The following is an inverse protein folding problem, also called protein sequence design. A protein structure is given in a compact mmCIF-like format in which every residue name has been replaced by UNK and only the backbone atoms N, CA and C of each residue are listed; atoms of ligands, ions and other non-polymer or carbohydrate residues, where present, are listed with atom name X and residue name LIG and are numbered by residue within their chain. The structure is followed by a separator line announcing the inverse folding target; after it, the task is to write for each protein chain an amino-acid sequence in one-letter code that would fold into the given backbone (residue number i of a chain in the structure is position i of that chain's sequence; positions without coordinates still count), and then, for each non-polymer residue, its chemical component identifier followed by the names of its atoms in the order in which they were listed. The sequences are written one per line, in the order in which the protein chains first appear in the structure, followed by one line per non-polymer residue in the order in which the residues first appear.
data_IF_637900774988
#
_entry.id   IF_637900774988
#
_cell.length_a   1.000
_cell.length_b   1.000
_cell.length_c   1.000
_cell.angle_alpha   90.00
_cell.angle_beta   90.00
_cell.angle_gamma   90.00
#
_symmetry.space_group_name_H-M   'P 1'
#
loop_
_entity.id
_entity.type
_entity.pdbx_description
1 polymer ?
#
# COMPACT_ATOMS: atom_id res chain seq x y z
N UNK A 1 13.68 -26.16 -28.33
CA UNK A 1 15.29 -26.36 -29.10
C UNK A 1 15.91 -25.48 -27.97
N UNK A 2 16.96 -25.26 -26.87
CA UNK A 2 17.73 -24.27 -26.20
C UNK A 2 18.82 -23.10 -27.30
N UNK A 3 18.17 -21.86 -27.06
CA UNK A 3 19.00 -20.64 -27.81
C UNK A 3 20.54 -21.59 -27.68
N UNK A 4 21.17 -21.33 -28.86
CA UNK A 4 22.51 -21.27 -28.79
C UNK A 4 23.22 -20.60 -28.16
N UNK A 5 24.53 -21.14 -27.29
CA UNK A 5 24.82 -20.47 -26.21
C UNK A 5 24.43 -20.29 -24.65
N UNK A 6 23.50 -21.54 -24.91
CA UNK A 6 23.04 -21.87 -23.63
C UNK A 6 22.36 -23.00 -22.87
N UNK A 7 22.27 -24.02 -21.99
CA UNK A 7 22.23 -24.94 -21.71
C UNK A 7 21.09 -25.48 -21.21
N UNK A 8 20.44 -26.36 -20.70
CA UNK A 8 19.68 -26.65 -19.81
C UNK A 8 19.83 -27.51 -18.47
N UNK A 9 19.14 -27.03 -17.10
CA UNK A 9 19.90 -27.35 -16.15
C UNK A 9 18.53 -27.30 -15.62
N UNK A 10 19.14 -27.71 -14.21
CA UNK A 10 17.89 -27.94 -13.00
C UNK A 10 17.55 -26.62 -12.70
N UNK A 11 18.04 -25.65 -12.62
CA UNK A 11 17.73 -24.37 -12.33
C UNK A 11 16.97 -23.60 -13.60
N UNK A 12 16.75 -24.43 -14.99
CA UNK A 12 16.22 -23.65 -15.99
C UNK A 12 17.29 -23.75 -17.10
N UNK A 13 17.22 -22.56 -17.91
CA UNK A 13 17.85 -22.36 -19.47
C UNK A 13 18.79 -21.53 -18.81
N UNK A 14 20.11 -21.84 -18.66
CA UNK A 14 21.22 -20.49 -18.61
C UNK A 14 22.25 -20.41 -19.71
N UNK A 15 22.96 -19.46 -19.42
CA UNK A 15 24.02 -19.13 -20.36
C UNK A 15 25.42 -20.77 -20.66
N UNK A 16 26.07 -20.99 -21.47
CA UNK A 16 26.87 -22.57 -21.33
C UNK A 16 27.60 -22.22 -20.83
N UNK A 17 28.58 -20.49 -20.13
CA UNK A 17 29.82 -20.75 -19.40
C UNK A 17 29.15 -20.19 -18.07
N UNK A 18 27.71 -20.52 -17.26
CA UNK A 18 27.07 -20.37 -15.97
C UNK A 18 27.35 -21.72 -15.78
N UNK A 19 27.75 -21.72 -14.55
CA UNK A 19 27.49 -23.07 -13.89
C UNK A 19 26.13 -23.39 -13.03
N UNK A 20 25.88 -24.34 -12.79
CA UNK A 20 24.44 -25.14 -12.20
C UNK A 20 24.99 -25.99 -10.43
N UNK A 21 25.07 -24.99 -9.80
CA UNK A 21 25.76 -25.42 -8.87
C UNK A 21 24.29 -25.36 -7.30
N UNK A 22 24.56 -26.41 -6.47
CA UNK A 22 24.14 -26.51 -5.09
C UNK A 22 24.08 -25.84 -4.53
N UNK A 23 23.81 -25.09 -3.49
CA UNK A 23 23.68 -24.27 -2.66
C UNK A 23 25.28 -24.95 -1.47
N UNK A 24 24.81 -26.78 -1.22
CA UNK A 24 25.62 -27.10 0.20
C UNK A 24 27.50 -27.27 -0.89
N UNK A 25 27.18 -27.30 -2.45
CA UNK A 25 28.68 -27.31 -2.76
C UNK A 25 29.38 -25.43 -2.48
N UNK A 26 28.76 -24.49 -2.10
CA UNK A 26 29.31 -23.08 -2.63
C UNK A 26 29.53 -22.27 -0.62
N UNK A 27 28.81 -23.66 -0.06
CA UNK A 27 28.71 -22.89 1.48
C UNK A 27 28.22 -23.94 2.34
N UNK A 28 28.22 -23.52 3.59
CA UNK A 28 27.83 -24.37 4.94
C UNK A 28 26.80 -23.72 5.51
N UNK A 29 25.54 -24.29 5.55
CA UNK A 29 24.20 -23.95 6.39
C UNK A 29 24.77 -23.68 8.05
N UNK A 30 24.64 -22.76 8.48
CA UNK A 30 24.73 -22.31 9.71
C UNK A 30 23.62 -21.62 10.72
N UNK A 31 23.90 -21.59 11.97
CA UNK A 31 22.65 -21.15 12.85
C UNK A 31 23.26 -20.69 14.38
N UNK A 32 22.65 -19.87 14.82
CA UNK A 32 23.00 -19.23 16.10
C UNK A 32 22.80 -20.56 17.51
N UNK A 33 23.32 -20.69 18.34
CA UNK A 33 23.64 -21.46 19.33
C UNK A 33 21.93 -21.05 20.15
N UNK A 34 21.52 -21.76 20.41
CA UNK A 34 19.80 -21.56 21.03
C UNK A 34 20.02 -20.90 22.03
N UNK A 35 19.08 -19.86 22.14
CA UNK A 35 18.83 -19.44 23.66
C UNK A 35 17.08 -19.26 24.42
N UNK A 36 16.98 -20.02 25.00
CA UNK A 36 16.36 -20.70 26.13
C UNK A 36 15.30 -19.46 26.80
N UNK A 37 14.24 -19.43 26.90
CA UNK A 37 13.00 -18.32 26.97
C UNK A 37 13.24 -17.73 28.74
N UNK A 38 14.19 -18.40 29.70
CA UNK A 38 14.90 -17.81 31.27
C UNK A 38 15.63 -16.66 30.66
N UNK A 39 16.83 -16.88 29.37
CA UNK A 39 17.54 -16.13 28.83
C UNK A 39 16.89 -14.80 28.33
N UNK A 40 15.72 -14.85 27.70
CA UNK A 40 15.76 -13.81 27.48
C UNK A 40 14.48 -12.64 28.41
N UNK A 41 14.49 -11.10 28.17
CA UNK A 41 14.10 -10.59 28.70
C UNK A 41 12.90 -9.63 27.75
N UNK A 42 11.87 -8.67 28.14
CA UNK A 42 11.44 -7.76 26.86
C UNK A 42 11.81 -6.53 27.30
N UNK A 43 13.05 -6.28 27.77
CA UNK A 43 13.98 -4.79 27.58
C UNK A 43 15.62 -5.89 28.06
N UNK A 44 16.35 -4.80 27.43
CA UNK A 44 18.26 -5.40 27.07
C UNK A 44 18.87 -4.54 26.35
N UNK A 45 20.11 -5.36 26.42
CA UNK A 45 20.88 -4.56 25.72
C UNK A 45 20.98 -4.83 24.62
N UNK A 46 21.10 -6.43 24.02
CA UNK A 46 21.13 -7.12 22.86
C UNK A 46 19.74 -7.68 22.43
N UNK A 47 19.34 -7.20 21.03
CA UNK A 47 18.15 -7.38 19.99
C UNK A 47 18.34 -8.94 20.09
N UNK A 48 16.68 -9.87 21.07
CA UNK A 48 17.16 -11.37 20.20
C UNK A 48 15.80 -11.44 19.56
N UNK A 49 16.35 -11.67 17.93
CA UNK A 49 15.45 -11.86 17.07
C UNK A 49 14.73 -13.19 16.79
N UNK A 50 13.47 -13.11 16.89
CA UNK A 50 12.88 -14.75 16.69
C UNK A 50 12.05 -14.70 15.00
N UNK A 51 11.32 -16.04 14.87
CA UNK A 51 11.08 -15.62 13.32
C UNK A 51 9.73 -14.81 13.23
N UNK A 52 8.94 -14.53 14.00
CA UNK A 52 7.82 -13.38 14.61
C UNK A 52 8.42 -12.07 14.02
N UNK A 53 9.66 -11.74 14.55
CA UNK A 53 10.14 -10.61 15.02
C UNK A 53 11.40 -10.22 13.62
N UNK A 54 11.83 -11.62 12.94
CA UNK A 54 12.81 -11.21 11.69
C UNK A 54 12.31 -10.33 10.60
N UNK A 55 13.71 -9.27 10.63
CA UNK A 55 13.47 -8.07 9.67
C UNK A 55 12.63 -6.87 10.25
N UNK A 56 11.87 -7.29 11.51
CA UNK A 56 11.18 -6.54 12.19
C UNK A 56 11.97 -5.76 13.31
N UNK A 57 11.51 -4.72 14.13
CA UNK A 57 11.85 -4.59 15.58
C UNK A 57 11.83 -5.85 16.47
N UNK A 58 12.83 -5.81 17.28
CA UNK A 58 12.70 -6.67 17.97
C UNK A 58 11.88 -6.83 19.24
N UNK A 59 11.56 -7.90 19.96
CA UNK A 59 10.01 -7.85 21.52
C UNK A 59 10.91 -8.78 22.12
N UNK A 60 12.11 -9.31 22.51
CA UNK A 60 13.18 -9.99 23.30
C UNK A 60 14.45 -9.02 23.19
N UNK A 61 15.33 -9.52 24.09
CA UNK A 61 16.61 -8.98 24.39
C UNK A 61 17.02 -10.09 25.05
N UNK A 62 18.50 -10.48 25.41
CA UNK A 62 19.64 -10.79 26.25
C UNK A 62 20.91 -10.08 26.36
N UNK A 63 21.48 -10.73 27.66
CA UNK A 63 22.31 -9.76 28.13
C UNK A 63 23.24 -9.57 27.28
N UNK A 64 24.13 -8.81 27.52
CA UNK A 64 25.56 -8.30 26.91
C UNK A 64 26.46 -9.35 27.06
N UNK A 65 26.48 -9.80 28.51
CA UNK A 65 27.53 -11.34 28.88
C UNK A 65 27.05 -12.30 28.11
N UNK A 66 25.83 -12.84 28.00
CA UNK A 66 25.63 -14.05 26.82
C UNK A 66 25.39 -13.80 25.53
N UNK A 67 25.74 -13.04 25.22
CA UNK A 67 25.58 -12.25 23.62
C UNK A 67 27.32 -12.23 23.54
N UNK A 68 28.39 -11.78 24.32
CA UNK A 68 29.72 -12.22 23.71
C UNK A 68 30.14 -13.32 24.01
N UNK A 69 29.42 -14.49 25.00
CA UNK A 69 29.91 -15.79 25.34
C UNK A 69 29.81 -16.91 24.47
N UNK A 70 28.51 -16.34 23.53
CA UNK A 70 27.98 -17.05 22.28
C UNK A 70 28.60 -16.92 21.43
N UNK A 71 28.94 -15.74 20.89
CA UNK A 71 29.37 -14.90 20.11
C UNK A 71 30.49 -15.46 19.27
N UNK A 72 31.64 -15.79 20.88
CA UNK A 72 32.84 -16.40 20.56
C UNK A 72 33.31 -17.86 21.03
N UNK A 73 32.13 -18.28 21.05
CA UNK A 73 32.05 -20.00 21.05
C UNK A 73 31.18 -20.77 20.07
N UNK A 74 29.97 -20.02 19.59
CA UNK A 74 29.60 -20.80 18.12
C UNK A 74 29.28 -19.99 17.26
N UNK A 75 28.93 -20.59 16.46
CA UNK A 75 28.56 -20.20 15.14
C UNK A 75 27.69 -18.72 14.92
N UNK A 76 28.42 -18.07 14.37
CA UNK A 76 27.39 -16.30 14.63
C UNK A 76 27.73 -15.47 13.13
N UNK A 77 26.81 -15.15 12.69
CA UNK A 77 26.62 -14.52 11.51
C UNK A 77 28.13 -13.22 11.14
N UNK A 78 28.53 -12.67 10.14
CA UNK A 78 29.10 -12.17 9.99
C UNK A 78 28.87 -11.34 9.42
N UNK A 79 28.80 -9.91 8.89
CA UNK A 79 28.69 -8.87 8.55
C UNK A 79 28.36 -8.32 7.17
N UNK A 80 26.79 -8.87 6.39
CA UNK A 80 27.15 -8.81 4.67
C UNK A 80 26.44 -9.93 4.59
N UNK A 81 26.50 -10.99 5.72
CA UNK A 81 25.74 -12.75 5.59
C UNK A 81 23.90 -12.29 5.54
N UNK A 82 23.69 -13.43 4.58
CA UNK A 82 22.28 -13.22 4.58
C UNK A 82 21.50 -14.36 5.12
N UNK A 83 20.69 -13.85 6.58
CA UNK A 83 19.99 -14.57 7.64
C UNK A 83 18.95 -15.19 6.07
N UNK A 84 18.21 -16.31 6.69
CA UNK A 84 17.14 -16.42 5.70
C UNK A 84 16.01 -17.32 7.02
N UNK A 85 14.91 -16.78 6.73
CA UNK A 85 13.78 -17.83 7.85
C UNK A 85 13.57 -19.36 7.14
N UNK A 86 13.93 -20.01 8.29
CA UNK A 86 13.59 -21.17 7.60
C UNK A 86 12.59 -22.26 8.13
N UNK A 87 11.52 -21.15 8.81
CA UNK A 87 10.34 -21.60 9.79
C UNK A 87 9.23 -20.28 8.91
N UNK A 88 7.53 -20.36 9.34
CA UNK A 88 6.86 -19.61 8.72
C UNK A 88 6.71 -18.95 7.24
N UNK A 89 6.95 -18.10 7.34
CA UNK A 89 7.65 -17.67 5.98
C UNK A 89 8.47 -18.16 5.36
N UNK A 90 8.57 -18.98 4.89
CA UNK A 90 10.16 -19.57 3.94
C UNK A 90 11.19 -18.57 3.66
N UNK A 91 12.15 -18.40 3.17
CA UNK A 91 13.19 -18.22 2.43
C UNK A 91 13.34 -16.60 2.93
N UNK A 92 12.40 -15.84 3.94
CA UNK A 92 12.46 -14.04 4.31
C UNK A 92 14.04 -13.94 4.31
N UNK A 93 14.10 -12.78 3.80
CA UNK A 93 16.10 -12.99 3.47
C UNK A 93 16.26 -11.54 3.94
N UNK A 94 17.44 -11.80 5.09
CA UNK A 94 17.80 -10.02 5.72
C UNK A 94 19.41 -10.18 5.38
N UNK A 95 19.84 -9.08 5.32
CA UNK A 95 21.38 -9.11 5.24
C UNK A 95 21.59 -8.98 6.90
N UNK A 96 22.32 -9.25 7.64
CA UNK A 96 23.00 -8.63 8.84
C UNK A 96 23.83 -7.28 8.80
N UNK A 97 23.49 -6.78 9.21
CA UNK A 97 24.37 -5.38 9.08
C UNK A 97 25.33 -5.33 9.83
N UNK A 98 26.00 -6.49 10.90
CA UNK A 98 26.89 -6.33 11.78
C UNK A 98 26.73 -5.64 13.13
N UNK A 99 25.18 -5.00 13.21
CA UNK A 99 25.36 -4.63 14.95
C UNK A 99 25.47 -5.83 15.67
N UNK A 100 25.29 -5.32 16.85
CA UNK A 100 24.81 -6.31 17.79
C UNK A 100 23.36 -6.97 17.98
N UNK A 101 23.39 -8.15 17.75
CA UNK A 101 22.28 -8.90 17.62
C UNK A 101 22.48 -10.17 17.41
N UNK A 102 21.11 -11.46 18.24
CA UNK A 102 21.27 -12.67 18.45
C UNK A 102 20.12 -13.00 17.37
N UNK A 103 20.02 -14.17 17.19
CA UNK A 103 19.12 -14.81 15.91
C UNK A 103 18.50 -16.25 16.17
N UNK A 104 17.03 -16.54 16.37
CA UNK A 104 16.55 -17.89 16.91
C UNK A 104 17.04 -18.92 16.09
N UNK A 105 17.82 -20.15 17.51
CA UNK A 105 18.12 -21.09 16.51
C UNK A 105 17.35 -21.70 15.10
N UNK A 106 18.01 -22.42 14.59
CA UNK A 106 17.26 -23.56 13.70
C UNK A 106 15.60 -22.86 13.15
N UNK A 107 15.06 -21.58 13.32
CA UNK A 107 14.51 -20.91 12.57
C UNK A 107 14.94 -19.81 11.72
N UNK A 108 16.07 -19.32 11.79
CA UNK A 108 16.72 -18.33 11.71
C UNK A 108 18.40 -18.85 11.04
N UNK A 109 18.72 -18.70 9.48
CA UNK A 109 19.98 -19.92 9.24
C UNK A 109 20.58 -19.05 8.22
N UNK A 110 21.67 -19.12 8.13
CA UNK A 110 22.85 -18.63 7.07
C UNK A 110 23.18 -19.52 6.61
N UNK A 111 23.60 -19.18 5.28
CA UNK A 111 25.03 -19.89 4.66
C UNK A 111 26.31 -19.34 4.61
N UNK A 112 27.27 -20.15 5.23
CA UNK A 112 28.33 -19.45 5.10
C UNK A 112 29.45 -19.95 3.92
N UNK A 113 29.27 -18.77 3.14
CA UNK A 113 30.21 -19.14 1.81
C UNK A 113 31.24 -19.41 1.71
N UNK A 114 31.80 -19.89 0.45
CA UNK A 114 32.81 -19.17 -0.12
C UNK A 114 32.64 -18.27 -1.27
N UNK A 115 33.71 -17.17 -0.56
CA UNK A 115 33.22 -15.57 -1.19
C UNK A 115 34.47 -15.59 -2.25
N UNK A 116 34.84 -16.69 -2.34
CA UNK A 116 35.68 -16.90 -4.17
C UNK A 116 34.70 -17.51 -5.22
N UNK A 117 33.40 -18.04 -4.86
CA UNK A 117 32.61 -18.59 -5.36
C UNK A 117 31.35 -17.72 -5.85
N UNK A 118 31.03 -17.52 -4.89
CA UNK A 118 29.63 -16.70 -4.67
C UNK A 118 29.70 -15.46 -3.57
N UNK A 119 29.17 -14.38 -3.85
CA UNK A 119 28.98 -13.35 -2.87
C UNK A 119 27.76 -13.43 -2.52
N UNK A 120 27.82 -12.86 -1.37
CA UNK A 120 26.31 -12.27 -0.36
C UNK A 120 25.65 -11.48 -1.11
N UNK A 121 25.65 -10.45 -1.83
CA UNK A 121 24.98 -9.54 -2.79
C UNK A 121 24.49 -10.41 -3.54
N UNK A 122 24.91 -10.54 -3.89
CA UNK A 122 24.35 -11.58 -5.18
C UNK A 122 23.07 -13.17 -4.48
N UNK A 123 23.40 -13.72 -4.28
CA UNK A 123 22.63 -14.91 -3.36
C UNK A 123 21.57 -13.65 -2.13
N UNK A 124 21.73 -12.78 -2.02
CA UNK A 124 20.69 -12.29 -1.35
C UNK A 124 19.27 -11.81 -2.68
N UNK A 125 19.76 -11.58 -3.70
CA UNK A 125 19.20 -11.30 -4.62
C UNK A 125 18.84 -12.61 -5.37
N UNK A 126 19.30 -13.63 -5.37
CA UNK A 126 19.08 -14.84 -5.84
C UNK A 126 18.00 -15.59 -4.81
N UNK A 127 18.64 -15.05 -3.15
CA UNK A 127 17.03 -16.02 -2.71
C UNK A 127 15.65 -14.93 -2.62
N UNK A 128 15.35 -14.53 -3.43
CA UNK A 128 13.92 -13.75 -3.78
C UNK A 128 13.60 -14.61 -4.59
N UNK A 129 14.12 -15.13 -5.70
CA UNK A 129 13.24 -16.02 -7.13
C UNK A 129 13.51 -17.45 -6.77
N UNK A 130 13.85 -17.90 -5.58
CA UNK A 130 14.32 -19.63 -5.41
C UNK A 130 12.62 -19.91 -4.88
N UNK A 131 12.42 -21.26 -5.38
CA UNK A 131 10.85 -21.83 -5.13
C UNK A 131 11.79 -22.76 -4.02
N UNK A 132 11.26 -22.11 -2.70
CA UNK A 132 11.63 -22.76 -2.18
C UNK A 132 10.75 -24.41 -1.93
N UNK A 133 11.35 -25.41 -1.71
CA UNK A 133 10.64 -27.01 -1.62
C UNK A 133 10.07 -26.83 -0.10
N UNK A 134 8.62 -27.50 -0.03
CA UNK A 134 8.28 -27.69 1.29
C UNK A 134 8.49 -29.00 1.45
N UNK A 135 8.92 -29.53 2.67
CA UNK A 135 8.27 -30.74 3.24
C UNK A 135 7.31 -31.17 2.79
N UNK A 136 6.43 -32.35 1.87
CA UNK A 136 5.08 -32.91 2.09
C UNK A 136 5.20 -33.46 3.08
N UNK A 137 3.68 -33.49 3.56
CA UNK A 137 3.23 -34.12 4.93
C UNK A 137 3.00 -33.20 6.06
N UNK A 138 3.95 -32.13 6.51
CA UNK A 138 3.69 -31.46 7.72
C UNK A 138 3.09 -29.80 7.85
N UNK A 139 2.22 -30.28 9.10
CA UNK A 139 1.07 -29.44 9.00
C UNK A 139 2.22 -27.55 9.00
N UNK A 140 3.55 -27.78 8.89
CA UNK A 140 4.32 -26.72 9.07
C UNK A 140 5.24 -26.63 8.73
N UNK A 141 5.27 -25.64 6.79
CA UNK A 141 6.57 -25.61 5.85
C UNK A 141 7.52 -25.30 6.83
N UNK A 142 9.00 -26.25 6.52
CA UNK A 142 9.87 -25.42 7.01
C UNK A 142 11.00 -25.92 6.43
N UNK A 143 12.36 -25.18 6.04
CA UNK A 143 13.91 -25.40 5.41
C UNK A 143 14.49 -26.00 6.15
N UNK A 144 14.86 -27.77 5.88
CA UNK A 144 15.56 -28.36 6.44
C UNK A 144 16.79 -28.08 5.67
N UNK A 145 17.99 -28.34 6.61
CA UNK A 145 19.28 -28.32 5.48
C UNK A 145 19.65 -28.73 4.65
N UNK A 146 18.70 -29.51 4.52
CA UNK A 146 19.33 -30.94 3.19
C UNK A 146 18.41 -30.35 1.79
N UNK A 147 17.29 -29.11 2.36
CA UNK A 147 16.87 -28.76 1.37
C UNK A 147 17.52 -27.64 0.98
N UNK A 148 17.93 -27.27 2.09
CA UNK A 148 18.94 -25.39 1.76
C UNK A 148 20.15 -26.18 0.92
N UNK A 149 20.92 -27.50 1.22
CA UNK A 149 21.91 -27.41 0.52
C UNK A 149 21.80 -28.31 -0.53
N UNK A 150 20.64 -28.73 -0.98
CA UNK A 150 20.35 -29.33 -2.32
C UNK A 150 19.61 -28.66 -3.62
N UNK A 151 19.41 -27.08 -2.75
CA UNK A 151 18.74 -25.82 -3.83
C UNK A 151 19.88 -25.64 -4.57
N UNK A 152 19.35 -26.11 -6.16
CA UNK A 152 20.40 -25.54 -6.98
C UNK A 152 20.03 -23.75 -7.57
N UNK A 153 21.41 -23.12 -7.82
CA UNK A 153 21.29 -22.01 -8.23
C UNK A 153 22.43 -21.77 -9.47
N UNK A 154 21.98 -20.76 -10.66
CA UNK A 154 22.81 -20.30 -11.07
C UNK A 154 24.04 -19.26 -10.92
N UNK A 155 24.98 -20.03 -11.38
CA UNK A 155 26.29 -19.11 -10.84
C UNK A 155 27.44 -18.65 -12.00
N UNK A 156 27.16 -17.35 -12.48
CA UNK A 156 27.71 -16.41 -13.16
C UNK A 156 29.22 -16.64 -12.39
N UNK A 157 30.43 -16.24 -12.88
CA UNK A 157 31.63 -15.69 -12.65
C UNK A 157 31.72 -14.51 -11.41
N UNK A 158 32.23 -14.19 -10.32
CA UNK A 158 32.44 -13.52 -9.27
C UNK A 158 31.94 -11.89 -9.88
N UNK A 159 32.68 -11.76 -11.01
CA UNK A 159 32.30 -10.40 -11.54
C UNK A 159 31.60 -9.73 -11.76
N UNK A 160 30.33 -10.56 -12.77
CA UNK A 160 29.00 -10.48 -12.94
C UNK A 160 28.25 -10.79 -11.76
N UNK A 161 28.35 -12.00 -10.82
CA UNK A 161 27.95 -11.91 -9.89
C UNK A 161 27.32 -10.23 -9.15
N UNK A 162 28.58 -9.94 -9.00
CA UNK A 162 28.76 -8.10 -8.63
C UNK A 162 28.15 -7.07 -9.38
N UNK A 163 28.20 -7.21 -10.47
CA UNK A 163 27.91 -6.32 -11.48
C UNK A 163 25.88 -6.60 -11.45
N UNK A 164 25.49 -7.84 -11.63
CA UNK A 164 23.91 -8.22 -11.77
C UNK A 164 23.94 -7.52 -9.81
N UNK A 165 24.23 -7.78 -8.85
CA UNK A 165 23.83 -7.93 -7.61
C UNK A 165 23.74 -5.85 -7.13
N UNK A 166 24.44 -5.12 -7.89
CA UNK A 166 24.78 -3.77 -7.94
C UNK A 166 23.73 -2.78 -8.91
N UNK A 167 23.57 -3.69 -9.73
CA UNK A 167 22.44 -3.01 -10.66
C UNK A 167 21.01 -3.38 -9.60
N UNK A 168 20.78 -4.33 -8.92
CA UNK A 168 19.47 -4.92 -8.59
C UNK A 168 19.35 -3.93 -7.07
N UNK A 169 20.60 -4.26 -6.25
CA UNK A 169 20.75 -2.93 -5.23
C UNK A 169 20.22 -1.98 -5.65
N UNK A 170 21.04 -1.17 -6.48
CA UNK A 170 20.40 0.11 -6.65
C UNK A 170 18.63 0.18 -7.14
N UNK A 171 18.41 -0.54 -8.24
CA UNK A 171 17.05 -0.88 -8.22
C UNK A 171 16.13 -0.48 -6.62
N UNK A 172 16.86 -1.13 -5.55
CA UNK A 172 16.06 -1.32 -4.13
C UNK A 172 16.00 -0.46 -3.76
N UNK A 173 17.16 0.64 -3.74
CA UNK A 173 17.85 1.57 -2.95
C UNK A 173 16.76 2.54 -3.59
N UNK A 174 16.02 2.90 -5.08
CA UNK A 174 15.26 3.70 -5.71
C UNK A 174 13.78 3.97 -5.46
N UNK A 175 13.62 1.91 -4.76
CA UNK A 175 12.39 1.56 -4.24
C UNK A 175 12.31 1.89 -2.84
N UNK A 176 12.99 2.22 -2.36
CA UNK A 176 12.78 2.43 -0.15
C UNK A 176 12.88 3.99 -0.56
N UNK A 177 14.13 4.58 -1.58
CA UNK A 177 13.90 6.19 -1.30
C UNK A 177 12.57 6.54 -1.53
N UNK A 178 11.92 6.22 -2.72
CA UNK A 178 10.53 6.58 -3.17
C UNK A 178 9.40 6.56 -2.09
N UNK A 179 9.51 4.92 -1.55
CA UNK A 179 8.32 4.70 -0.60
C UNK A 179 8.64 5.94 1.17
N UNK A 180 9.75 5.99 1.47
CA UNK A 180 10.06 7.10 2.33
C UNK A 180 9.81 8.31 1.84
N UNK A 181 10.03 9.13 0.45
CA UNK A 181 9.21 10.39 -0.22
C UNK A 181 7.68 10.46 0.36
N UNK A 182 7.15 8.98 -0.16
CA UNK A 182 5.82 9.16 -0.02
C UNK A 182 5.05 9.26 0.98
N UNK A 183 6.12 8.40 2.16
CA UNK A 183 5.61 8.25 3.60
C UNK A 183 6.09 9.86 4.35
N UNK A 184 6.73 10.81 3.87
CA UNK A 184 7.22 12.24 4.07
C UNK A 184 5.74 12.94 3.42
N UNK A 185 5.69 12.64 2.50
CA UNK A 185 4.49 13.69 1.40
C UNK A 185 3.27 13.27 2.46
N UNK A 186 3.30 12.40 2.60
CA UNK A 186 1.96 11.92 3.25
C UNK A 186 1.39 12.57 4.69
N UNK A 187 2.76 12.39 5.70
CA UNK A 187 2.67 13.30 6.67
C UNK A 187 2.76 14.26 6.82
N UNK A 188 3.49 15.46 5.48
CA UNK A 188 3.27 16.81 5.31
C UNK A 188 1.38 17.30 4.99
N UNK A 189 1.32 16.58 3.98
CA UNK A 189 0.17 16.78 3.16
C UNK A 189 -0.85 16.66 4.81
N UNK A 190 -1.15 15.45 5.67
CA UNK A 190 -1.97 15.48 6.63
C UNK A 190 -1.94 16.73 7.82
N UNK A 191 -0.60 16.86 7.98
CA UNK A 191 -0.45 18.01 9.02
C UNK A 191 -0.96 19.55 8.17
N UNK A 192 -0.68 19.57 7.05
CA UNK A 192 -1.21 21.20 6.55
C UNK A 192 -2.90 21.04 6.25
N UNK A 193 -3.22 19.90 5.54
CA UNK A 193 -4.52 19.65 6.12
C UNK A 193 -5.36 20.22 6.98
N UNK A 194 -4.62 19.96 8.52
CA UNK A 194 -5.55 20.13 9.51
C UNK A 194 -5.21 21.30 10.15
N UNK A 195 -3.71 22.03 9.80
CA UNK A 195 -3.57 23.57 9.79
C UNK A 195 -4.50 24.37 8.67
N UNK A 196 -4.61 24.08 7.56
CA UNK A 196 -5.15 24.80 6.61
C UNK A 196 -6.84 25.42 6.39
N UNK A 197 -7.63 23.60 7.03
CA UNK A 197 -8.65 23.49 6.89
C UNK A 197 -9.51 23.86 8.25
N UNK A 198 -8.75 24.10 9.17
CA UNK A 198 -9.45 24.72 10.44
C UNK A 198 -9.22 25.69 10.69
N UNK A 199 -8.52 26.87 9.82
CA UNK A 199 -7.89 28.12 10.26
C UNK A 199 -6.98 28.15 10.95
N UNK A 200 -6.33 27.58 11.87
CA UNK A 200 -5.12 27.27 12.70
C UNK A 200 -3.95 28.37 11.79
N UNK A 201 -3.68 28.03 10.71
CA UNK A 201 -2.91 28.73 9.54
C UNK A 201 -3.58 28.82 8.25
N UNK A 202 -3.04 30.30 7.73
CA UNK A 202 -3.64 30.81 6.83
C UNK A 202 -2.86 30.98 5.62
N UNK A 203 -3.35 30.63 4.42
CA UNK A 203 -2.16 31.10 2.98
C UNK A 203 -2.15 32.49 3.21
N UNK A 204 -0.58 32.80 2.94
CA UNK A 204 -0.19 34.16 2.41
C UNK A 204 -1.23 34.88 1.79
N UNK A 205 -1.48 36.41 2.08
CA UNK A 205 -2.46 37.23 1.32
C UNK A 205 -3.89 37.25 1.92
N UNK A 206 -4.51 36.09 2.11
CA UNK A 206 -5.53 35.99 2.68
C UNK A 206 -5.91 36.52 4.77
N UNK A 207 -7.18 37.31 4.94
CA UNK A 207 -7.13 37.49 6.04
C UNK A 207 -8.38 37.48 6.59
N UNK A 208 -9.50 37.60 5.83
CA UNK A 208 -10.56 37.46 5.50
C UNK A 208 -11.18 36.19 6.81
N UNK A 209 -13.06 36.61 7.00
CA UNK A 209 -13.62 36.05 8.31
C UNK A 209 -13.59 34.79 7.75
N UNK A 210 -13.71 33.63 8.56
CA UNK A 210 -14.14 32.22 8.70
C UNK A 210 -15.55 32.08 9.34
N UNK A 211 -16.04 31.54 8.76
CA UNK A 211 -17.47 31.28 9.12
C UNK A 211 -17.36 29.72 9.14
N UNK A 212 -19.13 29.28 10.17
CA UNK A 212 -19.43 28.07 10.13
C UNK A 212 -21.04 28.40 9.83
N UNK A 213 -21.28 27.31 8.79
CA UNK A 213 -22.75 27.17 8.45
C UNK A 213 -23.47 25.65 8.83
N UNK A 214 -24.75 25.20 8.60
CA UNK A 214 -25.05 24.19 8.21
C UNK A 214 -24.87 23.58 7.12
N UNK A 215 -24.80 21.97 6.53
CA UNK A 215 -24.95 22.22 5.29
C UNK A 215 -26.35 22.74 4.21
N UNK A 216 -27.31 22.71 4.85
CA UNK A 216 -28.36 23.83 4.30
C UNK A 216 -28.57 25.29 3.37
N UNK A 217 -27.57 25.57 4.43
CA UNK A 217 -27.26 26.93 3.72
C UNK A 217 -26.06 27.68 3.20
N UNK A 218 -25.45 25.89 2.70
CA UNK A 218 -24.51 26.65 1.69
C UNK A 218 -25.28 25.86 0.35
N UNK A 219 -26.09 24.78 0.12
CA UNK A 219 -26.61 24.51 -0.74
C UNK A 219 -27.88 25.36 -1.79
N UNK A 220 -27.55 24.97 -2.67
CA UNK A 220 -28.86 25.83 -3.88
C UNK A 220 -30.01 25.65 -2.76
N UNK A 221 -30.96 26.58 -3.21
CA UNK A 221 -32.33 26.72 -2.60
C UNK A 221 -33.02 25.77 -3.32
N UNK A 222 -33.04 25.26 -4.27
CA UNK A 222 -33.54 23.98 -5.03
C UNK A 222 -33.05 23.28 -5.14
N UNK A 223 -33.46 21.54 -4.86
CA UNK A 223 -32.54 20.67 -5.35
C UNK A 223 -31.39 20.42 -4.35
N UNK A 224 -31.15 20.63 -3.90
CA UNK A 224 -29.62 20.95 -2.60
C UNK A 224 -29.83 20.02 -2.16
N UNK A 225 -30.27 19.21 -1.62
CA UNK A 225 -30.23 17.79 -0.77
C UNK A 225 -30.89 16.63 -1.63
N UNK A 226 -30.94 15.22 -1.64
CA UNK A 226 -31.06 14.48 -2.20
C UNK A 226 -30.57 13.11 -2.26
N UNK A 227 -31.20 11.88 -1.82
CA UNK A 227 -31.65 10.63 -1.19
C UNK A 227 -31.42 10.04 -2.84
N UNK A 228 -30.77 8.81 -2.89
CA UNK A 228 -31.14 8.33 -4.50
C UNK A 228 -32.37 7.11 -3.49
N UNK A 229 -33.45 6.54 -5.00
CA UNK A 229 -34.35 6.15 -5.00
C UNK A 229 -34.25 4.73 -3.96
N UNK A 230 -35.68 4.90 -3.02
CA UNK A 230 -35.81 3.38 -1.89
C UNK A 230 -36.31 2.21 -2.70
N UNK A 231 -35.58 1.34 -2.40
CA UNK A 231 -36.21 -0.15 -2.60
C UNK A 231 -37.21 -0.36 -3.81
N UNK A 232 -38.39 0.13 -3.53
CA UNK A 232 -39.30 -0.50 -4.59
C UNK A 232 -39.39 0.08 -5.78
N UNK A 233 -38.38 1.38 -5.85
CA UNK A 233 -38.61 2.27 -6.88
C UNK A 233 -37.79 1.54 -7.72
N UNK A 234 -36.29 0.95 -7.24
CA UNK A 234 -35.06 0.91 -8.57
C UNK A 234 -34.80 -0.55 -7.91
N UNK A 235 -35.80 -1.57 -8.70
CA UNK A 235 -35.75 -2.93 -8.05
C UNK A 235 -34.72 -3.68 -8.96
N UNK A 236 -33.97 -4.89 -9.21
CA UNK A 236 -32.96 -5.29 -10.08
C UNK A 236 -33.88 -5.73 -11.23
N UNK A 237 -35.16 -5.79 -11.95
CA UNK A 237 -35.99 -5.85 -12.80
C UNK A 237 -35.62 -5.02 -13.78
N UNK A 238 -35.54 -3.61 -12.96
CA UNK A 238 -35.95 -2.33 -13.59
C UNK A 238 -34.28 -1.99 -14.40
N UNK A 239 -33.19 -2.87 -14.08
CA UNK A 239 -31.90 -2.33 -14.50
C UNK A 239 -31.72 -3.42 -15.55
N UNK A 240 -30.97 -2.43 -16.85
CA UNK A 240 -30.19 -3.20 -17.67
C UNK A 240 -29.05 -3.17 -17.94
N UNK A 241 -28.23 -4.18 -18.44
CA UNK A 241 -26.98 -4.15 -18.54
C UNK A 241 -26.49 -3.07 -19.85
N UNK A 242 -26.78 -2.87 -20.49
CA UNK A 242 -26.55 -1.64 -21.37
C UNK A 242 -28.03 -0.54 -21.50
N UNK A 243 -27.59 0.67 -21.92
CA UNK A 243 -28.50 1.91 -21.92
C UNK A 243 -28.11 3.11 -22.13
N UNK A 244 -29.23 4.06 -22.43
CA UNK A 244 -28.73 5.53 -22.32
C UNK A 244 -28.73 6.23 -20.96
N UNK A 245 -28.97 5.59 -20.11
CA UNK A 245 -29.27 6.08 -18.57
C UNK A 245 -28.48 5.38 -17.12
N UNK A 246 -27.62 5.64 -17.05
CA UNK A 246 -26.38 4.59 -16.10
C UNK A 246 -27.25 5.33 -14.88
N UNK A 247 -26.64 4.23 -14.12
CA UNK A 247 -26.89 4.05 -11.96
C UNK A 247 -25.88 3.78 -11.43
N UNK A 248 -25.56 5.32 -11.04
CA UNK A 248 -24.38 5.47 -10.57
C UNK A 248 -24.74 5.34 -8.99
N UNK A 249 -23.53 4.28 -8.23
CA UNK A 249 -23.62 3.69 -7.59
C UNK A 249 -22.34 4.03 -6.39
N UNK A 250 -22.34 3.48 -5.07
CA UNK A 250 -21.32 3.55 -4.09
C UNK A 250 -19.44 3.64 -4.54
N UNK A 251 -19.64 2.36 -5.89
CA UNK A 251 -18.09 2.14 -6.49
C UNK A 251 -17.76 3.37 -7.47
N UNK A 252 -18.63 4.39 -8.17
CA UNK A 252 -18.21 5.76 -8.42
C UNK A 252 -17.71 6.68 -7.78
N UNK A 253 -18.48 6.76 -6.55
CA UNK A 253 -17.67 7.78 -5.14
C UNK A 253 -16.25 7.52 -4.72
N UNK A 254 -16.44 5.81 -4.61
CA UNK A 254 -15.03 5.26 -3.82
C UNK A 254 -14.05 5.13 -4.83
N UNK A 255 -14.03 4.81 -6.31
CA UNK A 255 -13.27 5.13 -7.12
C UNK A 255 -12.92 6.08 -8.13
N UNK A 256 -13.83 7.44 -7.72
CA UNK A 256 -13.88 8.40 -8.22
C UNK A 256 -13.79 8.43 -9.67
N UNK A 257 -14.48 7.24 -10.17
CA UNK A 257 -14.45 7.00 -11.60
C UNK A 257 -15.81 6.45 -12.06
N UNK A 258 -16.44 7.15 -12.92
CA UNK A 258 -17.78 7.39 -13.10
C UNK A 258 -18.23 6.93 -14.59
N UNK A 259 -17.09 5.89 -15.04
CA UNK A 259 -17.00 5.63 -16.17
C UNK A 259 -17.16 4.00 -15.90
N UNK A 260 -16.82 3.34 -14.64
CA UNK A 260 -17.26 2.24 -14.79
C UNK A 260 -19.00 2.17 -14.16
N UNK A 261 -19.28 0.61 -13.91
CA UNK A 261 -20.07 -0.06 -14.13
C UNK A 261 -21.57 -0.25 -15.44
N UNK A 262 -22.26 -1.26 -14.74
CA UNK A 262 -23.08 -1.98 -16.41
C UNK A 262 -24.52 -1.40 -16.18
N UNK A 263 -25.02 -0.90 -15.09
CA UNK A 263 -26.30 -0.83 -14.46
C UNK A 263 -27.21 0.24 -15.45
N UNK A 264 -27.91 0.27 -16.24
CA UNK A 264 -28.55 1.09 -17.01
C UNK A 264 -30.32 1.34 -16.81
N UNK A 265 -31.19 2.34 -16.85
CA UNK A 265 -32.28 2.62 -16.79
C UNK A 265 -32.93 2.43 -18.25
N UNK A 266 -34.15 2.00 -18.92
CA UNK A 266 -34.90 2.75 -20.02
C UNK A 266 -35.25 4.11 -19.76
N UNK A 267 -35.84 4.83 -20.74
CA UNK A 267 -36.20 6.22 -20.66
C UNK A 267 -37.29 6.78 -19.73
N UNK A 268 -38.66 5.27 -19.67
CA UNK A 268 -39.59 5.78 -18.93
C UNK A 268 -38.96 5.77 -17.48
N UNK A 269 -38.08 4.85 -16.74
CA UNK A 269 -37.74 5.03 -15.59
C UNK A 269 -36.79 5.68 -15.14
N UNK A 270 -35.99 6.37 -16.15
CA UNK A 270 -35.54 7.36 -15.78
C UNK A 270 -36.00 8.92 -15.39
N UNK A 271 -36.86 8.74 -16.27
CA UNK A 271 -38.30 10.07 -16.02
C UNK A 271 -38.88 10.29 -14.82
N UNK A 272 -39.36 8.91 -14.67
CA UNK A 272 -39.90 8.95 -13.07
C UNK A 272 -38.85 8.68 -11.89
N UNK A 273 -37.51 8.80 -12.10
CA UNK A 273 -36.74 9.02 -11.03
C UNK A 273 -35.94 10.29 -11.13
N UNK A 274 -36.19 10.92 -12.41
CA UNK A 274 -35.83 12.54 -12.37
C UNK A 274 -35.14 13.27 -11.73
N UNK A 275 -35.90 12.82 -10.39
CA UNK A 275 -35.79 13.93 -8.99
C UNK A 275 -34.12 13.11 -8.70
N UNK A 276 -33.58 12.05 -9.34
CA UNK A 276 -32.35 11.52 -8.45
C UNK A 276 -31.22 11.10 -9.87
N UNK A 277 -31.76 12.34 -10.73
CA UNK A 277 -30.59 12.48 -11.61
C UNK A 277 -29.49 13.35 -11.07
N UNK A 278 -28.09 12.87 -11.82
CA UNK A 278 -26.73 13.32 -11.54
C UNK A 278 -26.12 13.67 -12.36
N UNK A 279 -25.74 15.45 -11.97
CA UNK A 279 -25.05 16.22 -12.77
C UNK A 279 -23.79 16.44 -12.39
N UNK A 280 -22.90 17.22 -13.89
CA UNK A 280 -21.63 17.27 -13.04
C UNK A 280 -21.52 18.44 -12.54
N UNK A 281 -21.12 18.70 -11.65
CA UNK A 281 -20.69 19.41 -10.25
C UNK A 281 -21.47 19.21 -8.85
N UNK A 282 -22.03 18.08 -9.10
CA UNK A 282 -23.34 17.61 -8.06
C UNK A 282 -22.24 17.23 -7.34
N UNK A 283 -22.37 17.33 -6.00
CA UNK A 283 -21.43 16.25 -4.79
C UNK A 283 -21.77 15.20 -4.23
N UNK A 284 -21.59 13.93 -4.31
CA UNK A 284 -21.73 12.97 -3.64
C UNK A 284 -21.25 12.40 -2.74
N UNK A 285 -22.42 11.76 -1.36
CA UNK A 285 -21.67 11.22 -0.47
C UNK A 285 -22.56 9.75 -0.21
N UNK A 286 -21.55 8.62 0.21
CA UNK A 286 -21.78 7.39 0.14
C UNK A 286 -22.76 7.26 1.70
N UNK A 287 -23.65 6.26 1.36
CA UNK A 287 -24.47 6.31 3.04
C UNK A 287 -24.51 5.11 3.34
N UNK A 288 -23.71 4.26 2.96
CA UNK A 288 -24.02 2.47 3.78
C UNK A 288 -22.33 2.12 3.27
N UNK A 289 -22.16 0.78 3.96
CA UNK A 289 -20.66 0.36 3.73
C UNK A 289 -19.67 1.26 4.31
N UNK A 290 -18.84 1.87 3.11
CA UNK A 290 -18.17 2.95 3.52
C UNK A 290 -18.58 4.15 3.55
N UNK A 291 -19.48 4.45 4.96
CA UNK A 291 -19.76 6.12 5.08
C UNK A 291 -19.07 7.03 4.91
N UNK A 292 -19.46 7.89 4.52
CA UNK A 292 -18.91 9.26 4.08
C UNK A 292 -17.49 9.44 3.65
N UNK A 293 -17.65 8.62 2.49
CA UNK A 293 -16.84 8.90 1.02
C UNK A 293 -17.51 9.95 -0.16
N UNK A 294 -16.99 10.56 -0.20
CA UNK A 294 -16.91 11.80 -0.99
C UNK A 294 -16.85 12.08 -2.66
N UNK A 295 -17.29 12.29 -3.58
CA UNK A 295 -16.74 13.08 -4.89
C UNK A 295 -17.92 13.46 -5.50
N UNK A 296 -17.17 14.62 -6.34
CA UNK A 296 -17.59 15.40 -6.99
C UNK A 296 -17.71 14.73 -8.55
N UNK A 297 -18.74 15.12 -9.05
CA UNK A 297 -19.14 14.32 -10.76
C UNK A 297 -18.81 15.41 -11.73
N UNK A 298 -17.86 14.35 -12.05
CA UNK A 298 -16.73 14.98 -13.37
C UNK A 298 -18.14 15.40 -15.03
N UNK A 299 -17.09 16.25 -15.54
CA UNK A 299 -17.79 17.07 -16.77
C UNK A 299 -17.01 15.47 -17.62
N UNK A 300 -18.91 15.54 -18.73
CA UNK A 300 -19.11 14.45 -19.73
C UNK A 300 -19.40 13.21 -19.32
N UNK A 301 -19.91 13.07 -18.37
CA UNK A 301 -20.54 11.67 -17.81
C UNK A 301 -21.59 11.44 -18.29
N UNK A 302 -22.26 9.80 -18.30
CA UNK A 302 -23.60 9.43 -19.14
C UNK A 302 -24.59 10.17 -18.66
N UNK A 303 -25.58 10.64 -18.96
CA UNK A 303 -27.11 10.60 -18.22
C UNK A 303 -27.44 10.17 -17.15
N UNK A 304 -27.61 9.87 -16.06
CA UNK A 304 -28.33 9.02 -14.93
C UNK A 304 -28.87 9.24 -14.11
N UNK A 305 -29.17 8.49 -12.95
CA UNK A 305 -29.42 8.66 -11.44
C UNK A 305 -28.36 8.01 -10.25
N UNK A 306 -28.42 8.47 -9.38
CA UNK A 306 -27.80 7.60 -8.16
C UNK A 306 -28.80 6.84 -7.79
N UNK A 307 -28.09 5.58 -6.99
CA UNK A 307 -29.12 4.64 -6.43
C UNK A 307 -29.29 4.71 -4.97
N UNK A 308 -29.87 4.00 -4.14
CA UNK A 308 -30.20 4.33 -2.53
C UNK A 308 -29.24 4.40 -1.70
N UNK A 309 -27.47 3.57 -2.12
CA UNK A 309 -26.58 4.14 -1.35
C UNK A 309 -25.50 5.21 -1.39
N UNK A 310 -26.48 6.32 -1.83
CA UNK A 310 -25.78 8.22 -2.40
C UNK A 310 -26.94 8.81 -1.71
N UNK A 311 -26.41 10.09 -1.15
CA UNK A 311 -26.86 11.53 -1.00
C UNK A 311 -26.17 12.62 -2.24
N UNK A 312 -26.96 12.92 -3.10
CA UNK A 312 -26.57 14.46 -3.68
C UNK A 312 -26.50 15.90 -2.91
N UNK A 313 -24.91 16.30 -3.09
CA UNK A 313 -25.57 17.65 -2.63
C UNK A 313 -25.26 18.99 -3.66
N UNK A 314 -25.89 19.38 -4.19
CA UNK A 314 -26.17 20.59 -5.21
C UNK A 314 -25.71 22.50 -4.38
N UNK A 315 -24.58 22.13 -4.35
CA UNK A 315 -23.34 23.36 -3.55
C UNK A 315 -23.56 24.54 -4.21
N UNK A 316 -23.97 25.65 -3.34
CA UNK A 316 -23.98 27.04 -3.92
C UNK A 316 -22.70 27.17 -4.19
N UNK A 317 -22.06 27.53 -5.31
CA UNK A 317 -21.21 27.96 -5.59
C UNK A 317 -20.62 29.38 -5.28
N UNK A 318 -21.43 30.23 -5.27
CA UNK A 318 -21.36 31.59 -4.88
C UNK A 318 -20.78 31.57 -2.90
N UNK A 319 -21.10 30.64 -2.33
CA UNK A 319 -21.01 30.60 -0.93
C UNK A 319 -19.47 29.56 -0.26
N UNK A 320 -19.86 28.06 -1.10
CA UNK A 320 -18.93 27.06 -0.93
C UNK A 320 -18.49 25.92 -2.47
N UNK A 321 -16.93 26.39 -2.46
CA UNK A 321 -16.48 25.51 -3.51
C UNK A 321 -16.65 23.74 -3.19
N UNK A 322 -16.97 23.05 -4.15
CA UNK A 322 -17.14 21.82 -4.12
C UNK A 322 -15.71 20.90 -3.66
N UNK A 323 -14.88 21.60 -4.01
CA UNK A 323 -13.03 20.80 -4.42
C UNK A 323 -12.95 21.13 -2.54
N UNK A 324 -13.39 22.75 -2.21
CA UNK A 324 -12.60 22.91 -0.73
C UNK A 324 -13.93 22.14 0.14
N UNK A 325 -15.07 21.44 -0.21
CA UNK A 325 -15.90 20.68 0.91
C UNK A 325 -15.25 19.07 0.53
N UNK A 326 -14.59 18.95 -0.79
CA UNK A 326 -13.91 17.30 -0.70
C UNK A 326 -12.98 17.21 0.30
N UNK A 327 -12.37 18.42 0.41
CA UNK A 327 -11.07 18.06 1.43
C UNK A 327 -11.67 18.26 2.77
N UNK A 328 -12.40 18.91 3.30
CA UNK A 328 -13.09 19.31 4.61
C UNK A 328 -13.22 17.85 4.85
N UNK A 329 -14.21 17.22 4.32
CA UNK A 329 -15.02 16.26 4.18
C UNK A 329 -13.95 14.83 4.08
N UNK A 330 -12.74 14.98 3.41
CA UNK A 330 -11.57 13.53 3.65
C UNK A 330 -11.60 12.99 5.16
N UNK A 331 -11.84 11.36 4.41
CA UNK A 331 -11.45 10.59 5.62
C UNK A 331 -10.02 11.21 6.48
N UNK A 332 -8.71 11.64 5.83
CA UNK A 332 -7.68 11.93 6.64
C UNK A 332 -7.90 13.28 7.49
N UNK A 333 -8.42 13.94 7.74
CA UNK A 333 -9.35 15.12 8.12
C UNK A 333 -9.89 14.57 9.37
N UNK A 334 -10.33 13.73 9.38
CA UNK A 334 -11.53 12.44 10.22
C UNK A 334 -13.02 14.00 10.39
N UNK A 335 -13.11 15.10 10.09
CA UNK A 335 -13.95 16.28 10.28
C UNK A 335 -15.43 16.13 9.96
N UNK A 336 -15.38 14.99 9.06
CA UNK A 336 -17.04 14.25 8.79
C UNK A 336 -17.24 13.16 9.64
N UNK A 337 -16.71 12.72 9.80
CA UNK A 337 -16.34 11.17 10.84
C UNK A 337 -16.58 11.83 12.41
N UNK A 338 -15.72 12.87 12.74
CA UNK A 338 -16.50 13.04 13.96
C UNK A 338 -17.54 13.72 14.40
N UNK A 339 -18.19 14.43 13.25
CA UNK A 339 -19.29 15.22 13.77
C UNK A 339 -20.61 14.39 13.38
N UNK A 340 -20.13 12.83 12.84
CA UNK A 340 -21.21 12.26 12.58
C UNK A 340 -21.12 10.98 13.49
N UNK A 341 -19.73 10.82 14.41
CA UNK A 341 -20.01 10.07 15.44
C UNK A 341 -20.94 10.99 17.08
N UNK A 342 -20.35 12.02 16.78
CA UNK A 342 -21.46 12.93 17.76
C UNK A 342 -22.96 12.58 18.00
N UNK A 343 -23.47 13.18 16.13
CA UNK A 343 -24.63 13.04 15.67
C UNK A 343 -25.48 11.49 16.05
N UNK A 344 -24.60 10.48 15.92
CA UNK A 344 -24.92 8.58 15.98
C UNK A 344 -25.58 8.16 17.20
N UNK A 345 -25.42 9.57 18.51
CA UNK A 345 -25.80 8.91 19.56
C UNK A 345 -26.69 7.45 20.15
N UNK A 346 -26.51 6.40 20.27
CA UNK A 346 -27.13 5.13 20.93
C UNK A 346 -27.34 4.60 19.87
N UNK A 347 -27.07 4.60 18.82
CA UNK A 347 -26.94 3.14 18.14
C UNK A 347 -25.93 2.64 16.86
N UNK A 348 -25.88 1.54 16.14
CA UNK A 348 -24.89 0.95 15.61
C UNK A 348 -25.15 2.30 14.20
N UNK A 349 -24.42 2.83 13.51
CA UNK A 349 -24.56 3.29 12.31
C UNK A 349 -24.50 2.29 11.46
N UNK A 350 -25.91 2.16 11.12
CA UNK A 350 -26.75 1.57 9.41
C UNK A 350 -26.50 2.44 8.56
N UNK A 351 -25.80 3.34 8.52
CA UNK A 351 -26.07 4.47 7.32
C UNK A 351 -26.13 5.79 7.51
N UNK A 352 -25.43 6.86 6.97
CA UNK A 352 -25.59 8.61 6.63
C UNK A 352 -27.01 8.81 6.39
N UNK A 353 -28.01 9.26 7.10
CA UNK A 353 -29.21 9.96 6.96
C UNK A 353 -28.92 11.41 6.12
N UNK A 354 -30.22 11.57 5.51
CA UNK A 354 -30.32 12.94 5.56
C UNK A 354 -30.51 14.20 6.39
N UNK A 355 -31.22 13.70 7.74
CA UNK A 355 -31.25 14.58 8.97
C UNK A 355 -29.57 14.37 9.51
N UNK A 356 -29.13 13.73 9.57
CA UNK A 356 -27.64 13.77 10.16
C UNK A 356 -26.86 14.69 8.86
N UNK A 357 -27.01 14.49 7.50
CA UNK A 357 -25.97 15.30 6.55
C UNK A 357 -26.47 16.86 6.22
N UNK A 358 -27.95 17.07 6.68
CA UNK A 358 -28.31 18.54 7.32
C UNK A 358 -28.29 19.52 8.75
N UNK A 359 -27.39 18.00 9.31
CA UNK A 359 -26.86 18.61 10.60
C UNK A 359 -25.37 18.64 10.86
N UNK A 360 -24.84 18.55 9.90
CA UNK A 360 -23.58 18.77 9.43
C UNK A 360 -22.84 20.19 9.79
N UNK A 361 -21.52 20.66 9.70
CA UNK A 361 -21.32 22.05 10.15
C UNK A 361 -19.88 21.91 9.04
N UNK A 362 -19.94 23.07 8.77
CA UNK A 362 -19.09 23.37 7.52
C UNK A 362 -18.29 24.96 7.95
N UNK A 363 -17.34 24.58 8.16
CA UNK A 363 -16.20 26.01 8.38
C UNK A 363 -15.63 26.43 7.29
N UNK A 364 -15.24 27.23 7.14
CA UNK A 364 -14.65 27.58 5.59
C UNK A 364 -14.70 29.20 5.83
N UNK A 365 -13.44 29.67 5.10
CA UNK A 365 -12.89 31.02 4.73
C UNK A 365 -14.69 31.68 3.85
N UNK A 366 -15.15 32.61 4.10
CA UNK A 366 -15.88 33.67 3.33
C UNK A 366 -15.18 34.20 2.44
N UNK A 367 -14.37 34.46 1.55
CA UNK A 367 -13.53 34.69 0.27
C UNK A 367 -13.59 33.59 -0.61
N UNK A 368 -14.02 33.34 -1.78
CA UNK A 368 -14.19 32.46 -1.99
C UNK A 368 -12.56 32.05 -3.36
N UNK A 369 -12.20 33.04 -3.41
CA UNK A 369 -10.65 33.00 -4.00
C UNK A 369 -9.49 31.92 -2.90
N UNK A 370 -9.67 32.02 -1.34
CA UNK A 370 -9.31 31.53 -0.39
C UNK A 370 -9.26 29.85 -0.40
N UNK A 371 -11.11 30.02 -0.49
CA UNK A 371 -10.89 28.41 -0.83
C UNK A 371 -10.56 27.42 -1.67
N UNK A 372 -10.67 28.08 -2.89
CA UNK A 372 -10.09 27.96 -3.84
C UNK A 372 -8.62 27.76 -3.70
N UNK A 373 -7.55 28.59 -3.30
CA UNK A 373 -6.07 28.44 -3.10
C UNK A 373 -5.77 26.87 -2.27
N UNK A 374 -6.91 26.61 -1.12
CA UNK A 374 -6.31 25.61 -0.53
C UNK A 374 -6.96 24.50 -1.08
N UNK A 375 -8.11 24.22 -1.69
CA UNK A 375 -8.15 23.37 -2.50
C UNK A 375 -7.41 22.80 -4.02
N UNK A 376 -6.86 23.84 -4.51
CA UNK A 376 -5.86 23.57 -5.32
C UNK A 376 -4.30 23.57 -4.72
N UNK A 377 -4.05 23.98 -3.67
CA UNK A 377 -3.21 23.22 -2.96
C UNK A 377 -3.14 22.05 -2.47
N UNK A 378 -3.82 21.68 -1.39
CA UNK A 378 -4.08 20.14 -1.22
C UNK A 378 -4.60 19.45 -2.66
N UNK A 379 -4.83 19.36 -3.32
CA UNK A 379 -5.23 18.73 -4.28
C UNK A 379 -3.83 18.53 -5.39
N UNK A 380 -3.14 19.56 -5.48
CA UNK A 380 -1.47 19.40 -5.83
C UNK A 380 -0.57 18.40 -5.34
N UNK A 381 -0.67 18.41 -3.74
CA UNK A 381 0.12 17.37 -3.27
C UNK A 381 -0.19 16.21 -3.49
N UNK A 382 -2.00 15.98 -3.54
CA UNK A 382 -2.65 14.52 -3.76
C UNK A 382 -2.09 13.98 -5.11
N UNK A 383 -2.02 15.35 -5.85
CA UNK A 383 -1.52 14.79 -7.41
C UNK A 383 0.31 14.31 -7.59
N UNK A 384 0.78 15.10 -6.19
CA UNK A 384 2.33 14.46 -6.40
C UNK A 384 2.68 13.70 -5.57
N UNK A 385 1.62 12.93 -4.72
CA UNK A 385 1.88 11.77 -3.94
C UNK A 385 1.35 10.51 -5.05
N UNK A 386 0.06 10.61 -5.93
CA UNK A 386 0.20 9.58 -7.10
C UNK A 386 1.27 9.53 -7.74
N UNK A 387 2.16 10.78 -8.29
CA UNK A 387 2.37 10.63 -9.30
C UNK A 387 3.94 10.18 -8.62
N UNK A 388 4.29 9.87 -7.45
CA UNK A 388 5.23 9.34 -6.75
C UNK A 388 4.99 7.74 -6.43
N UNK A 389 3.72 7.68 -6.17
CA UNK A 389 3.00 6.00 -6.33
C UNK A 389 3.07 5.17 -7.26
N UNK A 390 2.75 5.77 -8.76
CA UNK A 390 2.75 5.34 -10.11
C UNK A 390 4.17 4.99 -10.52
N UNK A 391 5.33 5.76 -10.26
CA UNK A 391 6.59 5.50 -10.52
C UNK A 391 7.28 4.46 -9.52
N UNK A 392 6.76 4.41 -8.10
CA UNK A 392 7.35 3.17 -7.11
C UNK A 392 6.24 2.01 -7.80
N UNK A 393 5.15 1.85 -8.58
CA UNK A 393 4.72 0.65 -9.51
C UNK A 393 5.64 0.34 -10.42
N UNK A 394 5.78 1.24 -11.21
CA UNK A 394 6.79 1.15 -12.44
C UNK A 394 8.04 0.52 -11.69
N UNK A 395 9.00 1.13 -11.15
CA UNK A 395 10.14 0.44 -10.62
C UNK A 395 10.06 -0.96 -9.89
N UNK A 396 9.17 -0.99 -9.08
CA UNK A 396 8.81 -3.28 -8.76
C UNK A 396 8.68 -3.69 -10.04
N UNK A 397 8.13 -3.09 -10.78
CA UNK A 397 7.88 -3.75 -11.80
C UNK A 397 9.33 -4.38 -12.83
N UNK A 398 9.64 -2.80 -12.70
CA UNK A 398 11.31 -3.00 -13.86
C UNK A 398 12.58 -4.11 -12.63
N UNK A 399 12.01 -3.99 -11.12
CA UNK A 399 12.89 -5.09 -10.62
C UNK A 399 12.59 -6.44 -11.04
N UNK A 400 11.24 -6.44 -10.62
CA UNK A 400 10.75 -8.31 -11.23
C UNK A 400 11.39 -8.80 -12.09
N UNK A 401 11.25 -7.49 -13.63
CA UNK A 401 11.52 -7.72 -14.93
C UNK A 401 13.37 -7.96 -15.25
N UNK A 402 14.16 -7.33 -13.82
CA UNK A 402 15.48 -7.51 -14.08
C UNK A 402 15.97 -8.90 -13.50
N UNK A 403 15.23 -9.00 -12.07
CA UNK A 403 15.46 -10.06 -11.87
C UNK A 403 15.07 -11.29 -12.66
N UNK A 404 14.07 -11.56 -13.22
CA UNK A 404 14.13 -12.44 -14.47
C UNK A 404 15.09 -12.76 -15.25
N UNK A 405 15.73 -11.75 -15.65
CA UNK A 405 16.19 -12.08 -16.92
C UNK A 405 17.77 -11.85 -16.60
N UNK A 406 18.44 -10.92 -15.33
CA UNK A 406 19.81 -10.35 -14.70
C UNK A 406 20.27 -12.52 -13.96
N UNK A 407 19.10 -13.19 -13.06
CA UNK A 407 19.61 -13.92 -12.36
C UNK A 407 19.36 -15.40 -12.96
N UNK A 408 18.35 -15.12 -14.18
CA UNK A 408 18.80 -16.38 -14.93
C UNK A 408 19.71 -16.43 -15.98
N UNK A 409 20.78 -15.19 -16.44
CA UNK A 409 21.36 -15.38 -17.48
C UNK A 409 20.45 -14.45 -18.88
N UNK A 410 19.42 -14.32 -18.87
CA UNK A 410 19.38 -13.90 -20.27
C UNK A 410 19.25 -12.90 -20.94
N UNK A 411 19.94 -11.81 -20.04
CA UNK A 411 20.66 -10.70 -20.29
C UNK A 411 21.68 -10.68 -19.62
N UNK A 412 22.89 -10.52 -20.05
CA UNK A 412 24.17 -10.59 -19.53
C UNK A 412 24.74 -8.62 -19.55
N UNK A 413 25.58 -9.00 -18.31
CA UNK A 413 26.35 -7.64 -17.65
C UNK A 413 28.02 -7.98 -18.01
N UNK A 414 28.24 -7.94 -19.62
CA UNK A 414 29.45 -8.38 -19.75
C UNK A 414 29.99 -7.16 -20.51
#
# INVERSE_FOLDING_TARGET
MVKKGYKQTEVGVIPENWKDQKLGNVGKVCMCKRIFAHQTSNTGEVPFFKIGTFGKEADAYISKELYEDYKQRFSYPQEGDVLISAAGTLGRSVVFDGKDAYFQDSNIVWLDIDRNLLCNEYLYHYYKVIKWGASEGSTIARLYNGIICNTHIALPDVEEQKQIATVLSEIDELISLTEKQISKKKAIKQGTMQELLTGKRRLPGYCNKWKTDIIPDVLQKQEGIKTGPFGSQLKKEYLLEDGLYKVYGQENVYTQDFSIGNRYLNREKFRQLQSCEVRSGDFLISTMGTIGKCAIVPNGICSGIMDSHLIRLRINEQKLMPEYLLHLFSEELGYLKGQTSKLSVGGIMDGLSTKIVNALNVFYPEDLSEQKAIADFLSSMNTEIQTLEQKLGKYRQIKQGMMQQLLTGKIRLT
#
